data_IF_491940591053
#
_entry.id   IF_491940591053
#
_cell.length_a   1.000
_cell.length_b   1.000
_cell.length_c   1.000
_cell.angle_alpha   90.00
_cell.angle_beta   90.00
_cell.angle_gamma   90.00
#
_symmetry.space_group_name_H-M   'P 1'
#
loop_
_entity.id
_entity.type
_entity.pdbx_description
1 polymer ?
#
# COMPACT_ATOMS: atom_id res chain seq x y z
N UNK A 1 -22.46 7.13 30.68
CA UNK A 1 -22.41 8.52 30.84
C UNK A 1 -22.99 9.40 29.52
N UNK A 2 -24.04 9.92 29.51
CA UNK A 2 -24.66 10.97 28.73
C UNK A 2 -24.10 12.12 28.87
N UNK A 3 -23.43 12.41 27.39
CA UNK A 3 -23.12 13.87 27.02
C UNK A 3 -23.96 14.72 26.70
N UNK A 4 -24.52 16.05 27.36
CA UNK A 4 -25.48 17.03 26.59
C UNK A 4 -24.73 17.22 25.71
N UNK A 5 -25.78 17.58 24.44
CA UNK A 5 -25.31 18.22 22.81
C UNK A 5 -24.83 19.42 22.65
N UNK A 6 -25.11 20.40 23.79
CA UNK A 6 -24.11 21.68 24.33
C UNK A 6 -22.79 21.74 25.01
N UNK A 7 -22.27 20.44 25.06
CA UNK A 7 -21.40 20.28 25.82
C UNK A 7 -20.00 20.23 24.93
N UNK A 8 -19.40 21.72 25.78
CA UNK A 8 -17.97 22.15 24.87
C UNK A 8 -17.25 21.45 24.98
N UNK A 9 -16.22 20.85 23.70
CA UNK A 9 -15.73 19.57 23.54
C UNK A 9 -14.07 20.07 24.25
N UNK A 10 -14.41 18.87 25.82
CA UNK A 10 -13.52 19.24 26.54
C UNK A 10 -11.92 18.72 25.86
N UNK A 11 -10.90 19.10 26.01
CA UNK A 11 -9.94 18.56 25.58
C UNK A 11 -8.91 17.43 25.90
N UNK A 12 -9.44 16.87 27.05
CA UNK A 12 -9.39 15.90 27.49
C UNK A 12 -9.96 14.24 27.20
N UNK A 13 -11.50 15.42 26.22
CA UNK A 13 -12.40 14.03 26.15
C UNK A 13 -11.84 12.94 25.26
N UNK A 14 -12.19 11.66 25.80
CA UNK A 14 -11.69 10.40 24.94
C UNK A 14 -12.78 10.09 24.29
N UNK A 15 -12.79 9.55 22.97
CA UNK A 15 -13.92 9.27 21.84
C UNK A 15 -13.91 7.57 22.25
N UNK A 16 -15.10 6.96 21.60
CA UNK A 16 -14.52 5.70 21.12
C UNK A 16 -14.28 5.68 19.41
N UNK A 17 -13.23 4.74 19.20
CA UNK A 17 -12.85 4.47 17.87
C UNK A 17 -12.94 2.95 17.88
N UNK A 18 -14.36 2.59 17.08
CA UNK A 18 -14.18 1.35 17.08
C UNK A 18 -14.05 0.93 14.98
N UNK A 19 -13.29 -0.85 15.08
CA UNK A 19 -13.31 -1.21 13.99
C UNK A 19 -14.40 -1.77 13.21
N UNK A 20 -14.51 -0.98 12.34
CA UNK A 20 -15.79 -0.87 10.97
C UNK A 20 -16.36 -2.40 10.87
N UNK A 21 -15.37 -3.31 10.47
CA UNK A 21 -15.31 -4.64 10.37
C UNK A 21 -16.26 -5.44 11.16
N UNK A 22 -16.38 -4.66 12.17
CA UNK A 22 -17.25 -5.66 13.69
C UNK A 22 -16.58 -6.33 14.46
N UNK A 23 -14.94 -6.43 13.77
CA UNK A 23 -13.75 -7.27 15.04
C UNK A 23 -13.49 -7.06 16.13
N UNK A 24 -14.21 -6.54 16.85
CA UNK A 24 -14.14 -6.13 18.79
C UNK A 24 -13.10 -5.22 18.90
N UNK A 25 -12.33 -5.20 18.15
CA UNK A 25 -11.17 -4.04 18.32
C UNK A 25 -12.27 -2.73 18.46
N UNK A 26 -11.49 -2.07 19.88
CA UNK A 26 -12.06 -0.84 20.02
C UNK A 26 -11.04 0.62 20.83
N UNK A 27 -10.76 1.42 20.87
CA UNK A 27 -9.67 2.18 21.96
C UNK A 27 -10.41 3.65 21.64
N UNK A 28 -10.05 4.07 22.83
CA UNK A 28 -10.65 5.60 23.46
C UNK A 28 -9.42 6.19 22.89
N UNK A 29 -9.94 7.32 22.12
CA UNK A 29 -8.39 8.59 21.78
C UNK A 29 -8.97 9.71 21.75
N UNK A 30 -8.44 10.85 21.14
CA UNK A 30 -9.17 12.30 21.42
C UNK A 30 -9.58 11.98 19.74
N UNK A 31 -10.44 12.87 19.45
CA UNK A 31 -11.35 13.11 17.90
C UNK A 31 -10.34 12.96 16.72
N UNK A 32 -9.23 13.22 16.52
CA UNK A 32 -8.29 12.99 15.81
C UNK A 32 -7.64 12.08 15.03
N UNK A 33 -7.51 12.31 13.72
CA UNK A 33 -7.53 10.62 12.92
C UNK A 33 -5.81 10.38 13.04
N UNK A 34 -5.10 11.15 13.70
CA UNK A 34 -3.23 11.22 14.18
C UNK A 34 -3.25 10.35 15.23
N UNK A 35 -4.23 10.77 16.52
CA UNK A 35 -4.37 9.94 17.88
C UNK A 35 -4.53 8.89 17.51
N UNK A 36 -5.55 8.10 16.77
CA UNK A 36 -5.86 6.70 16.16
C UNK A 36 -4.41 6.05 15.58
N UNK A 37 -4.25 6.64 14.71
CA UNK A 37 -3.01 6.21 14.38
C UNK A 37 -1.60 5.96 15.11
N UNK A 38 -1.62 6.45 16.06
CA UNK A 38 -0.25 6.27 17.27
C UNK A 38 -0.46 5.10 18.03
N UNK A 39 -1.74 4.89 18.03
CA UNK A 39 -2.19 3.42 18.99
C UNK A 39 -1.93 2.52 18.07
N UNK A 40 -2.61 2.79 16.85
CA UNK A 40 -2.75 1.63 16.07
C UNK A 40 -1.30 0.54 14.66
N UNK A 41 -0.62 1.71 14.67
CA UNK A 41 0.31 1.70 14.24
C UNK A 41 1.30 0.91 14.93
N UNK A 42 1.77 0.77 16.20
CA UNK A 42 2.64 0.20 16.60
C UNK A 42 2.00 -1.59 16.69
N UNK A 43 0.71 -1.22 17.26
CA UNK A 43 0.25 -2.73 17.29
C UNK A 43 0.17 -3.38 16.31
N UNK A 44 -0.28 -3.22 15.05
CA UNK A 44 0.40 -3.65 13.63
C UNK A 44 1.30 -4.01 12.62
N UNK A 45 2.39 -2.98 13.48
CA UNK A 45 3.53 -3.43 12.98
C UNK A 45 4.11 -4.35 14.06
N UNK A 46 3.68 -4.43 15.09
CA UNK A 46 4.01 -5.56 15.86
C UNK A 46 3.34 -6.67 16.07
N UNK A 47 2.41 -6.82 15.56
CA UNK A 47 1.48 -8.37 14.99
C UNK A 47 2.44 -8.57 13.65
N UNK A 48 2.32 -7.57 12.58
CA UNK A 48 3.10 -7.93 11.29
C UNK A 48 4.09 -8.39 11.34
N UNK A 49 5.42 -8.00 12.02
CA UNK A 49 6.46 -8.52 12.56
C UNK A 49 6.34 -10.19 13.12
N UNK A 50 5.15 -10.18 14.18
CA UNK A 50 5.66 -11.51 14.72
C UNK A 50 5.03 -12.45 14.21
N UNK A 51 4.03 -12.22 13.00
CA UNK A 51 3.68 -13.29 12.43
C UNK A 51 4.74 -13.58 11.07
N UNK A 52 5.12 -12.11 10.43
CA UNK A 52 6.29 -13.27 9.45
C UNK A 52 7.37 -13.51 10.40
N UNK A 53 8.22 -13.39 11.20
CA UNK A 53 8.81 -13.96 12.29
C UNK A 53 8.11 -15.70 12.21
N UNK A 54 7.32 -15.90 12.54
CA UNK A 54 6.53 -17.13 12.67
C UNK A 54 6.16 -17.84 11.49
N UNK A 55 6.67 -17.33 10.29
CA UNK A 55 6.28 -17.68 9.18
C UNK A 55 7.67 -18.77 8.80
N UNK A 56 7.60 -19.99 8.02
CA UNK A 56 8.76 -20.76 7.28
C UNK A 56 9.40 -20.16 6.20
N UNK A 57 10.56 -20.28 6.34
CA UNK A 57 11.62 -19.83 5.04
C UNK A 57 10.63 -19.95 3.50
N UNK A 58 9.83 -21.21 3.45
CA UNK A 58 9.26 -21.64 2.75
C UNK A 58 7.85 -20.72 2.31
N UNK A 59 7.11 -20.70 3.25
CA UNK A 59 6.21 -19.47 3.27
C UNK A 59 6.56 -18.05 2.82
N UNK A 60 7.74 -17.67 3.46
CA UNK A 60 8.29 -16.28 2.99
C UNK A 60 8.81 -16.26 1.48
N UNK A 61 9.11 -17.30 1.29
CA UNK A 61 9.65 -17.42 -0.48
C UNK A 61 8.29 -17.59 -1.26
N UNK A 62 7.31 -18.29 -1.12
CA UNK A 62 6.38 -18.22 -1.47
C UNK A 62 5.31 -16.83 -1.83
N UNK A 63 5.35 -15.82 -0.43
CA UNK A 63 4.51 -14.50 -0.53
C UNK A 63 5.36 -13.73 -1.60
N UNK A 64 6.84 -14.20 -1.62
CA UNK A 64 7.87 -13.49 -2.39
C UNK A 64 7.53 -13.43 -3.62
N UNK A 65 7.12 -14.82 -4.25
CA UNK A 65 7.12 -15.13 -5.70
C UNK A 65 5.75 -14.57 -5.74
N UNK A 66 4.95 -14.80 -4.96
CA UNK A 66 3.36 -14.06 -5.53
C UNK A 66 3.06 -12.76 -5.51
N UNK A 67 4.29 -12.20 -4.70
CA UNK A 67 4.22 -10.11 -5.30
C UNK A 67 5.03 -10.16 -5.68
N UNK A 68 6.18 -10.85 -6.44
CA UNK A 68 7.14 -10.19 -7.55
C UNK A 68 5.87 -11.07 -8.48
N UNK A 69 5.32 -11.56 -8.78
CA UNK A 69 4.33 -12.53 -9.85
C UNK A 69 3.72 -10.88 -10.37
N UNK A 70 2.79 -10.58 -9.25
CA UNK A 70 1.78 -9.80 -9.36
C UNK A 70 2.45 -8.30 -9.99
N UNK A 71 3.68 -8.01 -9.56
CA UNK A 71 4.63 -6.84 -9.78
C UNK A 71 4.57 -6.48 -11.04
N UNK A 72 5.25 -8.23 -11.69
CA UNK A 72 5.98 -8.12 -12.96
C UNK A 72 4.40 -8.21 -14.08
N UNK A 73 3.17 -9.20 -13.83
CA UNK A 73 2.03 -8.14 -14.58
C UNK A 73 1.48 -7.54 -14.23
N UNK A 74 1.81 -5.91 -13.47
CA UNK A 74 1.44 -5.06 -13.76
C UNK A 74 2.11 -4.26 -14.57
N UNK A 75 3.60 -4.61 -14.17
CA UNK A 75 4.35 -3.57 -15.43
C UNK A 75 4.28 -4.41 -16.66
N UNK A 76 4.00 -5.18 -16.80
CA UNK A 76 3.58 -5.66 -18.49
C UNK A 76 2.27 -4.96 -18.95
N UNK A 77 0.95 -4.85 -17.89
CA UNK A 77 0.26 -3.91 -18.23
C UNK A 77 0.21 -2.92 -18.60
N UNK A 78 1.23 -1.76 -17.87
CA UNK A 78 1.82 -0.98 -18.40
C UNK A 78 2.40 -0.64 -19.14
N UNK A 79 3.36 -1.64 -19.63
CA UNK A 79 4.03 -1.32 -20.92
C UNK A 79 3.32 -1.21 -21.84
N UNK A 80 2.13 -3.00 -21.65
CA UNK A 80 0.82 -2.72 -23.10
C UNK A 80 0.33 -1.26 -23.41
N UNK A 81 0.08 -0.82 -22.15
CA UNK A 81 -0.73 0.59 -22.52
C UNK A 81 -0.43 1.76 -23.65
N UNK A 82 0.80 1.99 -23.36
CA UNK A 82 1.89 2.85 -25.21
C UNK A 82 2.10 2.01 -25.85
N UNK A 83 2.16 0.47 -26.19
CA UNK A 83 2.21 0.17 -27.49
C UNK A 83 0.77 0.09 -28.02
N UNK A 84 -0.56 0.13 -27.52
CA UNK A 84 -1.74 0.20 -27.62
C UNK A 84 -2.04 1.53 -28.45
N UNK A 85 -1.57 2.77 -27.43
CA UNK A 85 -1.38 3.72 -27.74
C UNK A 85 -0.76 4.15 -29.20
N UNK A 86 0.54 3.88 -29.22
CA UNK A 86 1.34 4.07 -30.17
C UNK A 86 0.66 3.18 -31.66
N UNK A 87 0.04 2.09 -31.36
CA UNK A 87 -0.44 1.89 -32.48
C UNK A 87 -1.76 2.41 -33.45
N UNK A 88 -3.02 2.55 -32.08
CA UNK A 88 -3.53 3.75 -32.21
C UNK A 88 -3.60 5.16 -32.99
N UNK A 89 -2.42 5.51 -32.14
CA UNK A 89 -2.02 6.71 -33.47
C UNK A 89 -1.74 6.37 -34.91
N UNK A 90 -0.87 4.87 -34.74
CA UNK A 90 -0.14 4.59 -36.33
C UNK A 90 -1.92 4.24 -37.24
N UNK A 91 -3.01 3.92 -36.56
CA UNK A 91 -4.12 3.46 -37.58
C UNK A 91 -4.53 4.33 -37.90
N UNK A 92 -4.33 6.01 -37.42
CA UNK A 92 -5.45 7.22 -37.85
C UNK A 92 -5.96 7.47 -36.34
N UNK A 93 -5.83 7.02 -35.23
CA UNK A 93 -6.60 7.07 -33.65
C UNK A 93 -6.52 8.62 -33.29
N UNK A 94 -8.07 9.06 -32.57
CA UNK A 94 -8.10 10.51 -32.14
C UNK A 94 -7.51 10.84 -31.00
N UNK A 95 -6.64 11.44 -31.03
CA UNK A 95 -5.46 12.05 -30.13
C UNK A 95 -5.91 11.68 -28.17
N UNK A 96 -7.43 11.92 -28.50
CA UNK A 96 -8.14 12.06 -27.09
C UNK A 96 -8.30 10.19 -26.76
N UNK A 97 -7.96 9.42 -27.62
CA UNK A 97 -8.19 8.04 -27.35
C UNK A 97 -6.45 7.63 -26.66
N UNK A 98 -5.67 8.30 -27.51
CA UNK A 98 -4.48 7.68 -27.10
C UNK A 98 -3.95 8.43 -25.50
N UNK A 99 -4.66 9.33 -25.39
CA UNK A 99 -4.44 9.94 -24.20
C UNK A 99 -5.13 9.49 -22.85
N UNK A 100 -6.28 8.77 -23.51
CA UNK A 100 -6.87 7.93 -22.09
C UNK A 100 -6.30 6.90 -22.39
N UNK A 101 -5.84 6.28 -22.95
CA UNK A 101 -5.28 4.66 -22.97
C UNK A 101 -4.03 4.98 -22.13
N UNK A 102 -3.05 5.90 -22.21
CA UNK A 102 -2.17 6.39 -21.38
C UNK A 102 -1.94 6.39 -20.00
N UNK A 103 -3.45 7.40 -19.91
CA UNK A 103 -3.08 7.36 -18.54
C UNK A 103 -3.83 6.12 -17.76
N UNK A 104 -4.10 5.43 -18.47
CA UNK A 104 -4.42 3.81 -17.56
C UNK A 104 -2.81 2.93 -17.20
N UNK A 105 -1.61 3.65 -18.10
CA UNK A 105 -0.33 3.49 -17.35
C UNK A 105 0.00 3.95 -15.80
N UNK A 106 -1.03 4.31 -15.30
CA UNK A 106 -0.40 5.56 -14.32
C UNK A 106 -0.90 4.41 -13.44
N UNK A 107 -2.01 4.25 -13.12
CA UNK A 107 -2.62 3.17 -12.29
C UNK A 107 -1.79 2.04 -11.77
N UNK A 108 -1.75 1.20 -13.32
CA UNK A 108 -1.26 -0.26 -13.36
C UNK A 108 0.44 0.32 -12.57
N UNK A 109 1.37 1.11 -13.03
CA UNK A 109 2.26 1.81 -12.56
C UNK A 109 2.53 1.83 -10.76
N UNK A 110 1.62 2.37 -10.30
CA UNK A 110 1.53 2.69 -9.18
C UNK A 110 0.88 0.83 -8.38
N UNK A 111 0.10 0.05 -8.82
CA UNK A 111 -0.11 -1.37 -8.88
C UNK A 111 1.25 -2.00 -8.71
N UNK A 112 2.14 -1.92 -9.56
CA UNK A 112 3.24 -2.75 -9.87
C UNK A 112 4.54 -2.48 -8.80
N UNK A 113 4.44 -0.92 -8.86
CA UNK A 113 5.57 -0.54 -7.53
C UNK A 113 4.91 -1.07 -6.18
N UNK A 114 3.38 -0.70 -5.77
CA UNK A 114 3.11 -1.34 -4.66
C UNK A 114 3.38 -2.55 -4.00
N UNK A 115 3.28 -3.84 -5.35
CA UNK A 115 3.65 -5.22 -5.36
C UNK A 115 4.98 -5.50 -4.79
N UNK A 116 5.98 -4.63 -5.79
CA UNK A 116 7.08 -4.45 -5.89
C UNK A 116 7.04 -4.29 -4.46
N UNK A 117 7.21 -3.20 -3.60
CA UNK A 117 7.44 -2.59 -2.57
C UNK A 117 7.44 -4.00 -0.74
N UNK A 118 5.83 -4.54 -1.06
CA UNK A 118 5.43 -5.57 -0.85
C UNK A 118 6.33 -6.67 -0.61
N UNK A 119 6.38 -7.16 -1.76
CA UNK A 119 7.54 -8.43 -1.94
C UNK A 119 9.25 -7.87 -1.11
N UNK A 120 9.57 -7.11 -1.33
CA UNK A 120 10.91 -6.10 -0.41
C UNK A 120 10.77 -6.20 0.52
N UNK A 121 9.91 -5.79 1.23
CA UNK A 121 9.45 -5.45 2.63
C UNK A 121 9.23 -7.23 3.35
N UNK A 122 9.20 -7.69 2.56
CA UNK A 122 9.01 -9.60 3.12
C UNK A 122 10.44 -9.76 3.33
N UNK A 123 11.13 -9.57 2.12
CA UNK A 123 12.38 -9.83 1.74
C UNK A 123 13.16 -10.10 2.52
N UNK A 124 13.31 -8.27 3.36
CA UNK A 124 14.06 -7.89 4.00
C UNK A 124 13.81 -7.74 5.68
N UNK A 125 12.14 -8.29 6.06
CA UNK A 125 11.69 -7.88 7.41
C UNK A 125 11.37 -6.39 7.84
N UNK A 126 11.63 -5.27 6.74
CA UNK A 126 11.52 -3.97 6.88
C UNK A 126 10.10 -3.86 6.95
N UNK A 127 9.06 -4.62 7.87
CA UNK A 127 7.54 -4.19 7.76
C UNK A 127 7.03 -2.97 8.59
N UNK A 128 6.89 -1.87 8.14
CA UNK A 128 6.19 -0.41 8.67
C UNK A 128 7.49 0.35 9.01
N UNK A 129 8.62 0.45 8.46
CA UNK A 129 9.29 1.32 9.15
C UNK A 129 9.59 2.55 8.55
N UNK A 130 9.45 3.79 9.07
CA UNK A 130 9.39 5.11 8.72
C UNK A 130 10.28 5.05 7.87
N UNK A 131 10.45 5.53 6.44
CA UNK A 131 11.45 6.27 5.46
C UNK A 131 11.66 4.84 4.50
N UNK A 132 11.52 3.88 4.99
CA UNK A 132 11.67 2.70 4.13
C UNK A 132 10.99 2.68 2.27
N UNK A 133 10.13 3.27 2.35
CA UNK A 133 9.46 3.27 1.21
C UNK A 133 10.37 4.28 0.33
N UNK A 134 11.02 5.74 0.73
CA UNK A 134 11.47 6.82 -0.08
C UNK A 134 13.31 6.12 -0.47
N UNK A 135 13.74 5.10 0.75
CA UNK A 135 14.61 4.17 0.16
C UNK A 135 15.09 2.98 -0.91
N UNK A 136 13.41 2.66 -1.01
CA UNK A 136 13.52 1.61 -1.84
C UNK A 136 13.20 2.28 -3.19
N UNK A 137 12.33 3.38 -3.41
CA UNK A 137 12.36 4.23 -4.66
C UNK A 137 13.59 4.86 -5.22
N UNK A 138 14.49 5.64 -4.21
CA UNK A 138 15.64 5.96 -4.33
C UNK A 138 17.20 4.75 -4.95
N UNK A 139 16.65 3.71 -4.29
CA UNK A 139 17.72 2.28 -4.74
C UNK A 139 16.90 1.86 -6.20
N UNK A 140 15.94 2.50 -6.81
CA UNK A 140 15.52 1.84 -8.08
C UNK A 140 15.00 0.37 -7.44
N UNK A 141 14.38 -0.13 -6.68
CA UNK A 141 14.08 -1.39 -6.11
C UNK A 141 12.61 -1.45 -6.96
N UNK A 142 12.30 -0.83 -7.24
CA UNK A 142 10.83 -1.27 -7.58
C UNK A 142 11.14 -1.36 -9.22
N UNK A 143 12.16 -1.75 -9.87
CA UNK A 143 12.14 -2.20 -11.53
C UNK A 143 12.67 -2.92 -11.37
N UNK A 144 11.90 -4.11 -12.28
CA UNK A 144 12.38 -5.89 -12.71
C UNK A 144 13.64 -5.61 -13.04
N UNK A 145 14.60 -6.75 -12.09
CA UNK A 145 15.67 -7.13 -12.08
C UNK A 145 16.56 -6.25 -11.90
N UNK A 146 16.44 -5.64 -10.50
CA UNK A 146 17.59 -4.48 -9.48
C UNK A 146 17.11 -5.53 -8.33
N UNK A 147 17.98 -6.62 -7.87
CA UNK A 147 18.39 -7.47 -7.08
C UNK A 147 18.59 -6.46 -5.49
N UNK A 148 17.75 -6.78 -4.88
CA UNK A 148 18.06 -5.74 -3.21
C UNK A 148 19.66 -6.84 -2.56
#
# INVERSE_FOLDING_TARGET
>A
MFVHKDAEPDKNALYPWTCSGGCGFGVFTKRDPNSINEVVIPLISKKGRARLNGMSEEEQLGLIKSHTRQSRMFWVLAAVCPLIASYSLATGGMAMTCISILSMAVPFSFLAIKWSYRAWQVHTGTLYIEGAFNQFVKRGLWLPGVEA
#
